data_IF_021881990776
#
_entry.id   IF_021881990776
#
_cell.length_a   1.000
_cell.length_b   1.000
_cell.length_c   1.000
_cell.angle_alpha   90.00
_cell.angle_beta   90.00
_cell.angle_gamma   90.00
#
_symmetry.space_group_name_H-M   'P 1'
#
loop_
_entity.id
_entity.type
_entity.pdbx_description
1 polymer ?
#
# COMPACT_ATOMS: atom_id res chain seq x y z
N UNK A 1 -18.80 -11.72 -3.39
CA UNK A 1 -18.78 -10.60 -4.16
C UNK A 1 -17.55 -10.87 -5.47
N UNK A 2 -17.59 -11.44 -6.64
CA UNK A 2 -16.69 -11.73 -7.47
C UNK A 2 -15.92 -10.37 -7.69
N UNK A 3 -14.94 -9.79 -7.03
CA UNK A 3 -14.14 -8.88 -7.10
C UNK A 3 -13.52 -8.46 -8.89
N UNK A 4 -13.14 -9.87 -9.45
CA UNK A 4 -12.85 -10.44 -10.85
C UNK A 4 -13.71 -9.57 -11.81
N UNK A 5 -15.05 -9.54 -11.38
CA UNK A 5 -16.44 -9.38 -12.35
C UNK A 5 -16.17 -7.42 -12.57
N UNK A 6 -15.80 -7.19 -11.76
CA UNK A 6 -15.70 -5.34 -11.38
C UNK A 6 -14.48 -5.13 -12.19
N UNK A 7 -13.55 -5.77 -12.56
CA UNK A 7 -12.31 -5.01 -13.15
C UNK A 7 -11.86 -5.71 -15.10
N UNK A 8 -12.81 -6.63 -14.92
CA UNK A 8 -12.29 -7.62 -16.24
C UNK A 8 -12.72 -6.13 -17.60
N UNK A 9 -11.58 -6.16 -18.62
CA UNK A 9 -11.83 -5.08 -19.23
C UNK A 9 -11.91 -3.62 -19.10
N UNK A 10 -11.98 -3.47 -17.67
CA UNK A 10 -11.68 -2.00 -17.29
C UNK A 10 -10.31 -1.17 -17.72
N UNK A 11 -10.50 0.01 -17.37
CA UNK A 11 -9.43 0.90 -17.52
C UNK A 11 -9.20 1.41 -16.18
N UNK A 12 -8.15 0.90 -15.66
CA UNK A 12 -7.58 1.25 -14.43
C UNK A 12 -6.18 1.99 -14.42
N UNK A 13 -6.13 2.96 -13.95
CA UNK A 13 -5.37 4.15 -13.87
C UNK A 13 -3.96 3.75 -12.22
N UNK A 14 -3.38 3.50 -12.22
CA UNK A 14 -2.37 3.21 -10.94
C UNK A 14 -1.55 4.42 -10.97
N UNK A 15 -1.49 4.89 -9.83
CA UNK A 15 -0.39 6.08 -9.76
C UNK A 15 0.73 5.33 -8.72
N UNK A 16 2.00 5.71 -9.04
CA UNK A 16 2.76 4.77 -7.73
C UNK A 16 3.21 3.63 -8.18
N UNK A 17 2.80 2.77 -9.44
CA UNK A 17 2.90 1.94 -10.07
C UNK A 17 4.54 0.91 -10.18
N UNK A 18 5.39 1.81 -9.58
CA UNK A 18 6.47 1.26 -9.95
C UNK A 18 6.89 1.22 -8.07
N UNK A 19 6.33 1.50 -7.42
CA UNK A 19 6.56 1.66 -6.42
C UNK A 19 6.08 -0.18 -5.54
N UNK A 20 6.52 -0.56 -4.03
CA UNK A 20 6.18 -1.55 -3.78
C UNK A 20 5.28 -1.87 -3.71
N UNK A 21 3.56 -1.50 -3.04
CA UNK A 21 2.34 -1.91 -3.14
C UNK A 21 2.03 -1.65 -4.45
N UNK A 22 2.41 -0.61 -5.14
CA UNK A 22 1.52 -0.17 -6.89
C UNK A 22 1.84 -1.04 -7.42
N UNK A 23 3.18 -2.02 -7.72
CA UNK A 23 3.94 -3.22 -8.26
C UNK A 23 2.88 -4.23 -8.05
N UNK A 24 2.58 -4.88 -7.38
CA UNK A 24 1.44 -5.42 -6.75
C UNK A 24 0.23 -5.79 -7.22
N UNK A 25 -0.12 -4.81 -6.75
CA UNK A 25 -1.38 -4.12 -7.51
C UNK A 25 -2.07 -4.39 -8.78
N UNK A 26 -0.80 -3.71 -9.47
CA UNK A 26 -0.94 -3.59 -10.92
C UNK A 26 -0.71 -5.13 -11.24
N UNK A 27 -0.04 -5.71 -10.57
CA UNK A 27 0.13 -7.34 -11.56
C UNK A 27 -1.07 -8.03 -10.94
N UNK A 28 -1.97 -7.73 -9.69
CA UNK A 28 -3.35 -8.28 -9.36
C UNK A 28 -4.03 -8.19 -10.47
N UNK A 29 -4.32 -6.59 -10.41
CA UNK A 29 -4.96 -5.76 -11.75
C UNK A 29 -5.07 -6.55 -12.77
N UNK A 30 -4.24 -6.73 -13.47
CA UNK A 30 -4.01 -7.84 -14.73
C UNK A 30 -4.17 -9.13 -14.65
N UNK A 31 -4.23 -9.62 -13.74
CA UNK A 31 -4.56 -11.00 -13.34
C UNK A 31 -6.28 -11.04 -13.34
N UNK A 32 -6.85 -9.82 -13.00
CA UNK A 32 -8.57 -9.86 -13.19
C UNK A 32 -8.84 -9.72 -14.05
N UNK A 33 -7.97 -9.33 -15.70
CA UNK A 33 -8.29 -8.93 -16.64
C UNK A 33 -8.17 -7.36 -16.91
N UNK A 34 -8.31 -6.52 -16.12
CA UNK A 34 -7.64 -4.95 -16.16
C UNK A 34 -6.56 -4.56 -17.29
N UNK A 35 -7.76 -3.28 -17.87
CA UNK A 35 -6.37 -2.93 -18.53
C UNK A 35 -5.49 -1.84 -17.96
N UNK A 36 -4.31 -2.20 -17.01
CA UNK A 36 -3.77 -1.62 -16.21
C UNK A 36 -3.12 -0.30 -17.08
N UNK A 37 -3.11 1.22 -16.60
CA UNK A 37 -2.00 2.29 -16.94
C UNK A 37 -1.12 2.49 -15.92
N UNK A 38 -0.55 2.27 -15.57
CA UNK A 38 0.57 3.11 -14.67
C UNK A 38 1.03 4.23 -14.72
N UNK A 39 0.98 4.85 -13.47
CA UNK A 39 1.63 6.72 -13.63
C UNK A 39 2.80 6.48 -12.33
N UNK A 40 3.99 7.12 -13.00
CA UNK A 40 5.13 6.97 -11.64
C UNK A 40 5.60 8.20 -12.16
N UNK A 41 6.69 8.35 -11.52
CA UNK A 41 7.75 9.75 -12.11
C UNK A 41 9.42 9.29 -12.11
N UNK A 42 9.69 8.15 -11.39
CA UNK A 42 10.95 6.91 -11.34
C UNK A 42 10.79 5.74 -11.06
N UNK A 43 11.66 5.12 -10.20
CA UNK A 43 11.90 3.52 -10.04
C UNK A 43 12.10 3.75 -8.79
N UNK A 44 11.64 4.08 -7.46
CA UNK A 44 12.53 4.52 -6.21
C UNK A 44 13.60 3.55 -5.40
N UNK A 45 13.68 2.05 -6.29
CA UNK A 45 14.53 1.33 -5.47
C UNK A 45 15.44 0.38 -6.95
N UNK A 46 17.01 0.03 -6.81
CA UNK A 46 17.65 -1.22 -7.99
C UNK A 46 17.91 -1.72 -6.73
N UNK A 47 17.44 -3.22 -6.68
CA UNK A 47 16.45 -3.58 -7.70
C UNK A 47 14.83 -3.24 -6.96
N UNK A 48 14.20 -3.44 -7.63
CA UNK A 48 13.08 -2.93 -7.36
C UNK A 48 12.07 -4.22 -7.65
N UNK A 49 10.52 -4.42 -7.40
CA UNK A 49 9.59 -4.88 -7.59
C UNK A 49 9.10 -4.97 -8.92
N UNK A 50 8.71 -3.76 -9.24
CA UNK A 50 8.51 -3.25 -10.64
C UNK A 50 9.31 -4.16 -11.79
N UNK A 51 10.80 -3.61 -11.66
CA UNK A 51 11.74 -4.09 -12.49
C UNK A 51 12.06 -5.46 -12.31
N UNK A 52 12.03 -6.53 -11.21
CA UNK A 52 12.04 -7.85 -11.59
C UNK A 52 10.88 -8.50 -11.91
N UNK A 53 10.05 -8.03 -12.00
CA UNK A 53 8.82 -8.69 -12.45
C UNK A 53 8.41 -8.26 -13.93
N UNK A 54 9.63 -7.13 -15.06
CA UNK A 54 9.28 -7.00 -15.49
C UNK A 54 8.14 -6.46 -15.75
N UNK A 55 7.44 -5.41 -15.19
CA UNK A 55 6.36 -4.52 -14.93
C UNK A 55 5.74 -4.13 -16.04
N UNK A 56 7.17 -3.30 -16.67
CA UNK A 56 6.57 -1.94 -17.38
C UNK A 56 6.24 -3.11 -19.22
N UNK A 57 6.62 -4.28 -19.13
CA UNK A 57 6.28 -5.09 -20.70
C UNK A 57 4.41 -5.57 -20.40
N UNK A 58 3.87 -5.45 -19.18
CA UNK A 58 3.11 -5.80 -19.13
C UNK A 58 1.44 -4.79 -19.03
N UNK A 59 1.88 -4.05 -18.69
CA UNK A 59 1.11 -2.51 -18.74
C UNK A 59 1.25 -1.61 -19.53
N UNK A 60 0.51 -0.38 -19.66
CA UNK A 60 0.69 0.72 -20.26
C UNK A 60 1.36 1.59 -19.30
N UNK A 61 2.72 1.75 -19.40
CA UNK A 61 3.82 2.60 -18.45
C UNK A 61 3.45 4.13 -18.71
N UNK A 62 3.32 5.11 -18.01
CA UNK A 62 3.48 6.27 -18.26
C UNK A 62 4.64 7.15 -17.06
N UNK A 63 5.68 7.54 -18.08
CA UNK A 63 6.54 8.59 -16.85
C UNK A 63 6.23 10.05 -16.56
N UNK A 64 5.57 10.48 -15.35
CA UNK A 64 4.94 11.23 -15.33
C UNK A 64 4.71 11.57 -13.60
N UNK A 65 5.56 13.32 -13.69
CA UNK A 65 5.69 13.66 -11.97
C UNK A 65 3.95 14.29 -11.70
N UNK A 66 3.29 13.14 -10.27
CA UNK A 66 1.79 13.61 -10.04
C UNK A 66 1.81 15.51 -9.85
N UNK A 67 3.11 15.99 -9.45
CA UNK A 67 3.25 17.30 -9.25
C UNK A 67 2.74 18.39 -10.26
N UNK A 68 3.31 17.98 -11.52
CA UNK A 68 2.55 18.29 -13.14
C UNK A 68 1.00 18.28 -13.31
N UNK A 69 0.39 19.04 -12.71
CA UNK A 69 -1.23 19.72 -13.19
C UNK A 69 -1.81 19.05 -14.57
N UNK A 70 -0.51 20.24 -15.34
CA UNK A 70 -1.30 20.02 -16.96
C UNK A 70 -0.89 18.23 -17.11
N UNK A 71 0.16 17.89 -16.72
CA UNK A 71 0.31 16.44 -17.27
C UNK A 71 -0.63 15.68 -17.02
N UNK A 72 -0.73 15.48 -15.37
CA UNK A 72 -2.02 14.84 -14.81
C UNK A 72 -3.15 14.94 -15.89
N UNK A 73 -3.87 16.13 -15.87
CA UNK A 73 -4.95 16.19 -16.51
C UNK A 73 -5.02 15.94 -17.94
N UNK A 74 -4.25 16.16 -18.65
CA UNK A 74 -4.02 14.99 -20.02
C UNK A 74 -3.92 13.66 -20.13
N UNK A 75 -3.46 13.44 -19.34
CA UNK A 75 -3.01 11.62 -18.89
C UNK A 75 -4.44 11.19 -18.48
N UNK A 76 -5.10 11.86 -17.58
CA UNK A 76 -6.88 11.26 -17.34
C UNK A 76 -7.85 11.28 -18.28
N UNK A 77 -7.35 12.52 -19.35
CA UNK A 77 -8.29 12.46 -20.27
C UNK A 77 -7.86 11.85 -21.13
N UNK A 78 -6.90 11.54 -21.67
CA UNK A 78 -6.66 10.52 -22.26
C UNK A 78 -7.27 9.55 -21.81
N UNK A 79 -6.53 8.75 -21.14
CA UNK A 79 -6.99 7.70 -20.62
C UNK A 79 -8.77 7.21 -20.28
N UNK A 80 -8.96 7.92 -20.13
CA UNK A 80 -10.74 7.47 -19.37
C UNK A 80 -10.76 6.50 -18.69
N UNK A 81 -10.16 6.43 -17.09
CA UNK A 81 -10.40 5.54 -16.77
C UNK A 81 -11.53 5.05 -16.34
N UNK A 82 -11.86 3.74 -15.41
CA UNK A 82 -13.38 3.45 -14.84
C UNK A 82 -13.09 3.07 -13.44
N UNK A 83 -11.48 3.02 -13.10
CA UNK A 83 -10.71 2.71 -11.63
C UNK A 83 -9.62 3.73 -11.49
N UNK A 84 -9.37 4.14 -10.32
CA UNK A 84 -8.20 5.04 -10.15
C UNK A 84 -7.67 4.55 -9.18
N UNK A 85 -6.46 4.09 -8.92
CA UNK A 85 -5.79 3.74 -7.24
C UNK A 85 -4.46 4.61 -6.98
N UNK A 86 -4.73 5.72 -6.43
CA UNK A 86 -3.56 6.66 -5.77
C UNK A 86 -2.81 6.29 -5.10
N UNK A 87 -1.81 5.69 -5.30
CA UNK A 87 -0.31 5.06 -4.49
C UNK A 87 0.90 6.02 -4.61
N UNK A 88 0.69 6.95 -5.42
CA UNK A 88 2.03 7.97 -5.39
C UNK A 88 2.02 8.71 -4.49
N UNK A 89 3.46 8.89 -3.97
CA UNK A 89 3.38 9.89 -2.81
C UNK A 89 5.02 9.65 -2.37
N UNK A 90 5.37 10.18 -1.93
CA UNK A 90 7.19 10.21 -1.02
C UNK A 90 6.56 9.08 0.15
N UNK A 91 6.88 8.35 0.20
CA UNK A 91 6.76 7.37 1.40
C UNK A 91 7.48 7.22 2.51
N UNK A 92 8.24 7.73 2.59
CA UNK A 92 9.48 7.52 3.77
C UNK A 92 9.59 8.50 4.77
N UNK A 93 9.58 8.79 5.82
CA UNK A 93 10.29 9.20 7.16
C UNK A 93 11.32 9.82 6.79
N UNK A 94 12.59 9.04 6.97
CA UNK A 94 14.18 10.17 6.73
C UNK A 94 14.03 11.41 5.81
N UNK A 95 13.96 10.73 4.26
CA UNK A 95 12.96 11.91 3.28
C UNK A 95 12.58 12.78 3.88
N UNK A 96 11.84 13.11 4.16
CA UNK A 96 10.39 13.49 4.44
C UNK A 96 11.58 15.27 4.97
N UNK A 97 12.29 14.16 6.16
CA UNK A 97 13.41 15.94 7.14
C UNK A 97 14.41 16.49 6.02
N UNK A 98 14.59 15.17 4.93
CA UNK A 98 15.46 16.28 3.75
C UNK A 98 15.06 16.89 3.04
N UNK A 99 13.65 16.61 2.55
CA UNK A 99 12.84 17.65 1.52
C UNK A 99 11.15 17.60 2.33
N UNK A 100 11.04 18.38 3.09
CA UNK A 100 9.64 18.25 3.85
C UNK A 100 8.98 19.11 2.39
N UNK A 101 9.18 20.03 1.78
CA UNK A 101 8.47 20.61 0.59
C UNK A 101 8.01 19.91 -0.17
N UNK A 102 9.46 19.22 -0.77
CA UNK A 102 8.95 17.56 -1.76
C UNK A 102 7.71 17.44 -1.49
N UNK A 103 8.16 16.69 0.08
CA UNK A 103 7.18 15.55 0.65
C UNK A 103 5.95 16.15 0.57
N UNK A 104 5.17 17.41 1.16
CA UNK A 104 4.24 18.12 1.27
C UNK A 104 3.45 18.28 -0.45
N UNK A 105 4.09 18.69 -1.20
CA UNK A 105 4.17 19.10 -2.64
C UNK A 105 3.39 17.62 -3.47
N UNK A 106 4.05 16.73 -3.23
CA UNK A 106 4.01 15.50 -3.51
C UNK A 106 2.86 14.41 -2.87
N UNK A 107 2.51 14.92 -1.46
CA UNK A 107 1.47 13.81 -1.18
C UNK A 107 0.20 14.76 -1.50
N UNK A 108 0.12 16.17 -0.38
CA UNK A 108 -0.99 17.04 -0.63
C UNK A 108 -1.53 17.41 -2.03
N UNK A 109 -0.34 18.18 -2.96
CA UNK A 109 -0.58 18.75 -4.42
C UNK A 109 -0.60 17.54 -5.09
N UNK A 110 0.15 16.63 -4.97
CA UNK A 110 0.14 15.91 -5.90
C UNK A 110 -1.26 15.03 -5.85
N UNK A 111 -2.18 14.87 -4.70
CA UNK A 111 -3.13 14.15 -4.89
C UNK A 111 -4.84 15.11 -5.30
N UNK A 112 -4.17 16.75 -4.70
CA UNK A 112 -4.85 18.14 -5.24
C UNK A 112 -5.35 17.53 -6.91
N UNK A 113 -4.03 17.71 -7.15
CA UNK A 113 -4.26 17.63 -8.84
C UNK A 113 -4.98 16.48 -9.40
N UNK A 114 -4.48 15.38 -9.32
CA UNK A 114 -5.28 14.04 -9.51
C UNK A 114 -6.72 14.12 -9.14
N UNK A 115 -7.31 14.64 -8.57
CA UNK A 115 -8.68 14.93 -7.94
C UNK A 115 -9.46 16.15 -8.83
N UNK A 116 -8.57 16.85 -8.79
CA UNK A 116 -8.64 18.24 -9.92
C UNK A 116 -8.86 17.55 -11.83
N UNK A 117 -8.35 16.48 -11.71
CA UNK A 117 -8.42 16.03 -13.10
C UNK A 117 -9.64 14.98 -13.16
N UNK A 118 -9.97 14.22 -11.94
CA UNK A 118 -11.30 13.56 -12.25
C UNK A 118 -12.25 14.63 -12.27
N UNK A 119 -12.17 15.63 -11.87
CA UNK A 119 -13.65 16.63 -11.84
C UNK A 119 -13.97 16.48 -13.53
N UNK A 120 -13.08 16.46 -14.35
CA UNK A 120 -13.52 16.88 -15.94
C UNK A 120 -13.75 15.61 -16.44
N UNK A 121 -13.81 14.55 -15.89
CA UNK A 121 -14.30 13.77 -16.98
C UNK A 121 -15.95 13.39 -17.11
N UNK A 122 -16.32 12.89 -17.89
CA UNK A 122 -17.88 13.41 -18.70
C UNK A 122 -18.37 11.79 -17.97
N UNK A 123 -17.71 11.02 -17.32
CA UNK A 123 -18.19 9.21 -17.05
C UNK A 123 -17.97 9.20 -15.67
N UNK A 124 -18.41 7.92 -15.06
CA UNK A 124 -18.11 7.31 -14.00
C UNK A 124 -16.57 7.12 -13.58
N UNK A 125 -16.43 7.23 -12.45
CA UNK A 125 -15.49 7.19 -11.95
C UNK A 125 -14.80 6.45 -10.28
N UNK A 126 -14.24 5.58 -10.28
CA UNK A 126 -14.21 5.14 -9.07
C UNK A 126 -12.76 5.72 -8.89
N UNK A 127 -12.14 6.44 -7.54
CA UNK A 127 -11.06 6.38 -7.14
C UNK A 127 -10.87 6.00 -5.95
N UNK A 128 -10.11 5.31 -5.55
CA UNK A 128 -9.65 5.11 -4.36
C UNK A 128 -8.14 5.48 -3.65
N UNK A 129 -7.82 6.21 -2.85
CA UNK A 129 -7.20 7.12 -2.57
C UNK A 129 -6.01 6.50 -1.25
N UNK A 130 -4.91 6.04 -1.57
CA UNK A 130 -4.52 5.79 -0.28
C UNK A 130 -3.62 6.39 0.28
N UNK A 131 -3.69 6.69 1.52
CA UNK A 131 -3.34 7.21 2.39
C UNK A 131 -2.39 6.07 3.81
N UNK A 132 -2.07 6.32 4.52
CA UNK A 132 -1.79 5.60 5.96
C UNK A 132 -1.74 5.63 7.30
N UNK A 133 -2.08 4.99 8.02
CA UNK A 133 -2.10 5.06 9.66
C UNK A 133 -1.20 6.03 9.77
N UNK A 134 0.02 6.52 9.49
CA UNK A 134 0.95 7.75 10.00
C UNK A 134 -0.43 9.18 9.82
N UNK A 135 -1.41 9.36 9.24
CA UNK A 135 -2.32 10.20 9.13
C UNK A 135 -2.80 10.20 10.53
N UNK A 136 -2.94 9.31 11.27
CA UNK A 136 -3.08 9.89 12.74
C UNK A 136 -2.74 10.68 13.47
N UNK A 137 -2.99 11.34 14.21
CA UNK A 137 -2.37 12.40 15.46
C UNK A 137 -2.08 10.92 16.42
N UNK A 138 -0.98 10.46 16.66
CA UNK A 138 -0.46 9.04 16.77
C UNK A 138 -0.12 9.61 18.33
N UNK A 139 -0.71 9.39 19.39
CA UNK A 139 -0.50 9.24 21.02
C UNK A 139 -0.32 8.04 21.93
N UNK A 140 0.23 7.53 20.87
CA UNK A 140 0.70 5.84 21.51
C UNK A 140 0.17 5.14 22.36
N UNK A 141 -1.41 5.35 22.53
CA UNK A 141 -2.80 4.46 23.20
C UNK A 141 -2.31 2.96 22.74
N UNK A 142 -2.74 2.46 23.86
CA UNK A 142 -3.37 0.41 23.35
C UNK A 142 -4.23 0.19 22.74
N UNK A 143 -5.30 1.19 22.43
CA UNK A 143 -6.47 1.24 21.80
C UNK A 143 -5.74 1.47 20.17
N UNK A 144 -6.55 0.18 19.13
CA UNK A 144 -6.75 0.66 17.61
C UNK A 144 -6.82 2.15 17.13
N UNK A 145 -6.55 2.65 16.31
CA UNK A 145 -7.55 4.23 15.66
C UNK A 145 -8.20 3.73 14.31
N UNK A 146 -9.38 4.35 14.98
CA UNK A 146 -10.98 4.35 13.94
C UNK A 146 -11.09 5.40 13.31
N UNK A 147 -11.74 5.41 12.28
CA UNK A 147 -11.45 6.17 10.82
C UNK A 147 -11.93 7.98 11.07
N UNK A 148 -12.41 8.01 12.33
CA UNK A 148 -13.24 9.15 13.10
C UNK A 148 -12.09 9.89 13.72
N UNK A 149 -10.92 8.99 14.37
CA UNK A 149 -10.02 9.75 15.09
C UNK A 149 -9.39 10.78 14.58
N UNK A 150 -8.75 11.59 15.25
CA UNK A 150 -8.07 12.87 15.05
C UNK A 150 -6.84 12.54 14.21
N UNK A 151 -6.64 13.38 12.83
CA UNK A 151 -5.70 13.33 11.67
C UNK A 151 -4.73 14.47 12.13
N UNK A 152 -3.20 14.19 12.06
CA UNK A 152 -2.48 15.05 12.83
C UNK A 152 -0.97 14.44 12.15
N UNK A 153 0.27 14.60 13.03
CA UNK A 153 1.47 14.12 12.37
C UNK A 153 2.57 14.91 12.73
N UNK A 154 3.69 14.51 13.60
CA UNK A 154 4.32 15.01 14.38
C UNK A 154 5.98 15.03 13.33
N UNK A 155 5.76 14.46 12.37
CA UNK A 155 7.15 14.76 11.50
C UNK A 155 6.45 15.17 9.59
N UNK A 156 7.33 15.56 8.71
CA UNK A 156 6.65 16.13 7.48
C UNK A 156 6.24 14.97 7.02
N UNK A 157 6.66 13.58 7.18
CA UNK A 157 5.91 12.49 6.36
C UNK A 157 4.10 12.29 6.58
N UNK A 158 4.20 11.82 7.84
CA UNK A 158 2.77 12.14 8.50
C UNK A 158 2.04 13.14 8.45
N UNK A 159 2.73 14.59 8.95
CA UNK A 159 1.64 15.77 8.21
C UNK A 159 1.25 15.62 6.95
N UNK A 160 1.53 15.45 5.90
CA UNK A 160 1.74 15.42 4.83
C UNK A 160 0.57 14.09 4.12
N UNK A 161 0.75 13.39 5.10
CA UNK A 161 -0.59 11.94 4.61
C UNK A 161 -2.01 12.28 5.22
N UNK A 162 -1.56 13.33 6.40
CA UNK A 162 -2.94 14.14 7.24
C UNK A 162 -3.60 15.16 6.27
N UNK A 163 -2.56 15.98 5.86
CA UNK A 163 -3.17 16.75 4.44
C UNK A 163 -3.51 16.67 3.63
N UNK A 164 -3.31 15.50 2.29
CA UNK A 164 -3.91 14.52 1.68
C UNK A 164 -4.97 14.34 1.92
N UNK A 165 -5.40 13.26 2.91
CA UNK A 165 -6.49 13.36 3.79
C UNK A 165 -7.55 14.55 3.17
N UNK A 166 -7.36 15.08 4.04
CA UNK A 166 -7.93 17.15 4.26
C UNK A 166 -8.45 17.25 2.88
N UNK A 167 -7.35 17.06 2.03
CA UNK A 167 -7.75 17.64 0.57
C UNK A 167 -8.66 16.81 0.16
N UNK A 168 -8.46 15.70 -0.24
CA UNK A 168 -9.38 14.02 -0.67
C UNK A 168 -11.28 14.77 0.08
N UNK A 169 -10.86 14.97 1.61
CA UNK A 169 -12.30 15.31 2.23
C UNK A 169 -12.95 16.68 1.67
N UNK A 170 -11.98 17.45 1.60
CA UNK A 170 -12.48 19.09 0.67
C UNK A 170 -13.41 18.46 -0.47
N UNK A 171 -12.17 17.81 -1.57
CA UNK A 171 -12.88 17.61 -2.70
C UNK A 171 -14.29 16.65 -2.90
N UNK A 172 -14.33 16.15 -2.06
CA UNK A 172 -15.34 14.99 -1.72
C UNK A 172 -16.92 15.98 -1.68
N UNK A 173 -16.38 16.52 -0.13
CA UNK A 173 -17.33 17.52 0.19
C UNK A 173 -17.69 18.70 -0.64
N UNK A 174 -17.08 18.99 -1.51
CA UNK A 174 -17.15 20.67 -2.78
C UNK A 174 -17.50 20.45 -4.06
N UNK A 175 -17.40 19.12 -4.53
CA UNK A 175 -17.03 18.54 -5.72
C UNK A 175 -17.69 17.51 -6.44
N UNK A 176 -17.58 16.79 -5.36
CA UNK A 176 -17.73 15.11 -5.74
C UNK A 176 -19.53 14.81 -5.01
N UNK A 177 -19.77 15.46 -3.89
CA UNK A 177 -21.50 14.78 -2.82
C UNK A 177 -22.43 15.30 -3.99
N UNK A 178 -22.45 16.45 -5.03
CA UNK A 178 -23.41 16.54 -5.64
C UNK A 178 -23.98 15.09 -6.62
N UNK A 179 -25.24 15.26 -6.87
CA UNK A 179 -25.81 14.11 -7.70
C UNK A 179 -25.26 14.41 -9.00
N UNK A 180 -24.89 15.35 -9.51
CA UNK A 180 -24.21 15.31 -10.99
C UNK A 180 -23.01 14.90 -10.87
N UNK A 181 -22.08 14.51 -10.14
CA UNK A 181 -20.99 14.26 -9.55
C UNK A 181 -20.57 12.76 -10.34
N UNK A 182 -19.53 12.38 -11.46
CA UNK A 182 -19.51 11.63 -11.82
C UNK A 182 -18.16 10.55 -10.93
N UNK A 183 -17.81 10.81 -10.21
CA UNK A 183 -16.56 10.64 -8.89
C UNK A 183 -16.75 10.29 -7.96
N UNK A 184 -17.04 8.90 -7.87
CA UNK A 184 -16.83 8.14 -6.69
C UNK A 184 -15.84 7.94 -5.49
N UNK A 185 -15.74 8.41 -4.76
CA UNK A 185 -14.43 8.57 -3.70
C UNK A 185 -13.82 7.57 -2.24
N UNK A 186 -13.09 6.56 -2.46
CA UNK A 186 -13.21 5.81 -1.24
C UNK A 186 -11.53 6.19 -0.75
N UNK A 187 -11.44 6.22 0.62
CA UNK A 187 -9.91 6.77 1.41
C UNK A 187 -9.93 5.55 2.15
N UNK A 188 -8.09 5.14 1.79
CA UNK A 188 -7.64 3.66 2.87
C UNK A 188 -6.56 3.86 3.28
N UNK A 189 -6.35 3.30 4.69
CA UNK A 189 -5.36 3.80 5.24
C UNK A 189 -4.86 2.09 5.67
N UNK A 190 -3.68 2.07 5.65
CA UNK A 190 -3.23 0.52 5.84
C UNK A 190 -1.43 1.12 6.95
N UNK A 191 -1.61 0.41 7.64
CA UNK A 191 -0.38 0.33 8.75
C UNK A 191 1.31 -0.06 8.21
N UNK A 192 2.04 -0.81 8.69
CA UNK A 192 3.32 -1.91 8.35
C UNK A 192 3.21 -2.77 7.50
N UNK A 193 3.58 -3.08 6.35
CA UNK A 193 3.39 -4.03 5.44
C UNK A 193 4.23 -4.68 4.84
N UNK A 194 4.74 -5.96 4.86
CA UNK A 194 5.98 -6.47 4.08
C UNK A 194 5.42 -7.40 3.35
N UNK A 195 6.13 -7.88 2.76
CA UNK A 195 5.92 -8.93 0.56
C UNK A 195 7.60 -8.80 0.19
N UNK A 196 7.30 -9.43 -0.58
CA UNK A 196 7.99 -9.66 -1.48
C UNK A 196 8.76 -8.73 -2.47
N UNK A 197 10.00 -7.88 -2.92
CA UNK A 197 10.26 -7.34 -3.38
C UNK A 197 9.99 -5.46 -2.99
N UNK A 198 10.12 -5.63 -1.73
CA UNK A 198 10.57 -4.47 -1.50
C UNK A 198 12.15 -4.11 -1.11
N UNK A 199 12.71 -3.03 -1.66
CA UNK A 199 13.92 -2.76 -1.13
C UNK A 199 14.07 -1.70 -0.79
N UNK A 200 12.92 -0.92 -0.28
CA UNK A 200 13.55 0.45 0.45
C UNK A 200 14.56 0.31 1.29
N UNK A 201 14.94 1.97 1.70
CA UNK A 201 15.98 1.38 2.65
C UNK A 201 15.38 2.07 4.04
N UNK A 202 16.12 1.34 5.12
CA UNK A 202 15.32 1.52 6.53
C UNK A 202 14.21 0.39 6.88
N UNK A 203 14.14 -0.64 5.99
CA UNK A 203 13.09 -1.29 6.46
C UNK A 203 13.31 -2.97 6.63
N UNK A 204 12.93 -3.49 7.98
CA UNK A 204 13.70 -3.99 8.52
C UNK A 204 13.83 -5.48 8.01
N UNK A 205 12.47 -5.28 7.10
CA UNK A 205 12.49 -7.05 6.31
C UNK A 205 13.72 -7.12 5.01
N UNK A 206 13.38 -5.38 3.80
CA UNK A 206 14.39 -5.50 3.27
C UNK A 206 16.07 -5.76 3.80
N UNK A 207 15.94 -4.73 4.44
CA UNK A 207 17.95 -4.79 5.61
C UNK A 207 18.28 -6.51 5.50
N UNK A 208 17.22 -7.05 6.32
CA UNK A 208 17.67 -8.54 6.46
C UNK A 208 17.94 -9.30 5.35
N UNK A 209 17.00 -8.96 4.33
CA UNK A 209 17.20 -10.34 3.04
C UNK A 209 18.18 -9.47 2.03
N UNK A 210 18.87 -8.72 2.26
CA UNK A 210 19.84 -7.68 1.44
C UNK A 210 20.83 -8.59 2.27
N UNK A 211 21.14 -8.41 3.60
CA UNK A 211 22.40 -8.38 4.32
C UNK A 211 22.76 -10.07 4.51
N UNK A 212 21.42 -11.01 4.56
CA UNK A 212 21.69 -12.38 4.47
C UNK A 212 21.64 -12.68 3.12
N UNK A 213 21.18 -12.60 2.42
CA UNK A 213 21.59 -12.96 0.87
C UNK A 213 22.77 -12.79 0.41
N UNK A 214 23.96 -11.55 1.32
CA UNK A 214 25.10 -11.91 0.95
C UNK A 214 26.19 -12.36 2.01
N UNK A 215 25.02 -13.08 3.58
CA UNK A 215 25.78 -13.68 4.33
C UNK A 215 26.75 -13.05 5.40
N UNK A 216 25.83 -11.62 5.35
CA UNK A 216 26.40 -10.36 6.34
C UNK A 216 25.41 -10.61 7.56
N UNK A 217 26.05 -9.86 8.37
CA UNK A 217 24.98 -9.27 9.99
C UNK A 217 24.30 -8.14 9.26
N UNK A 218 23.51 -8.56 10.29
CA UNK A 218 22.16 -7.12 10.59
C UNK A 218 22.33 -6.32 11.32
N UNK A 219 22.47 -4.85 11.25
CA UNK A 219 22.31 -4.25 12.59
C UNK A 219 20.55 -3.99 13.10
N UNK A 220 20.07 -4.26 14.51
CA UNK A 220 18.80 -3.70 14.24
C UNK A 220 19.30 -2.83 16.13
N UNK A 221 18.14 -1.67 15.45
CA UNK A 221 18.13 -0.63 16.24
C UNK A 221 17.18 -0.57 17.36
N UNK A 222 15.77 -1.14 17.22
CA UNK A 222 14.86 -1.15 18.23
C UNK A 222 13.95 -2.83 17.96
N UNK A 223 15.00 -3.96 18.68
CA UNK A 223 14.31 -5.45 18.05
C UNK A 223 13.17 -5.03 19.19
N UNK A 224 12.69 -4.55 20.45
CA UNK A 224 11.73 -4.67 20.98
C UNK A 224 10.44 -3.36 20.61
N UNK A 225 10.55 -3.18 19.54
CA UNK A 225 9.34 -2.09 18.69
C UNK A 225 8.53 -3.13 18.05
N UNK A 226 7.50 -2.91 18.79
CA UNK A 226 6.42 -3.65 17.71
C UNK A 226 5.43 -3.37 17.09
N UNK A 227 4.93 -4.20 16.46
CA UNK A 227 4.08 -3.46 14.96
C UNK A 227 3.33 -4.58 14.32
N UNK A 228 1.89 -4.17 13.81
CA UNK A 228 1.05 -4.86 13.08
C UNK A 228 1.53 -5.40 11.96
N UNK A 229 2.34 -6.43 11.84
CA UNK A 229 2.96 -7.24 10.37
C UNK A 229 1.70 -7.23 9.77
N UNK A 230 1.64 -7.01 8.32
CA UNK A 230 0.45 -8.14 7.61
C UNK A 230 1.27 -7.71 5.75
N UNK A 231 0.85 -8.74 5.31
CA UNK A 231 1.20 -9.36 3.86
C UNK A 231 0.49 -8.10 3.24
N UNK A 232 1.60 -7.82 1.61
CA UNK A 232 1.15 -6.39 1.04
C UNK A 232 -0.41 -6.73 0.53
N UNK A 233 -0.36 -8.11 0.16
CA UNK A 233 -1.77 -8.66 -0.59
C UNK A 233 -3.40 -7.96 0.42
N UNK A 234 -2.58 -8.00 2.21
CA UNK A 234 -4.25 -7.39 2.51
C UNK A 234 -4.70 -6.86 2.83
N UNK A 235 -4.29 -5.66 2.21
CA UNK A 235 -4.58 -4.34 1.94
C UNK A 235 -5.02 -3.81 0.84
N UNK A 236 -4.28 -4.17 -0.44
CA UNK A 236 -4.61 -4.67 -1.45
C UNK A 236 -6.03 -4.98 -1.52
N UNK A 237 -6.35 -6.44 -1.13
CA UNK A 237 -7.52 -6.92 -0.86
C UNK A 237 -8.53 -6.00 -0.64
N UNK A 238 -8.08 -5.38 0.63
CA UNK A 238 -9.23 -4.50 1.48
C UNK A 238 -9.56 -3.15 0.37
N UNK A 239 -8.39 -2.33 -0.75
CA UNK A 239 -8.41 -1.79 -1.42
C UNK A 239 -9.82 -2.43 -2.96
N UNK A 240 -9.42 -3.44 -3.03
CA UNK A 240 -10.07 -4.13 -4.40
C UNK A 240 -11.76 -4.21 -3.96
N UNK A 241 -11.55 -4.83 -3.13
CA UNK A 241 -13.21 -4.33 -2.34
C UNK A 241 -13.84 -3.24 -2.21
N UNK A 242 -13.21 -2.51 -1.94
CA UNK A 242 -14.00 -0.99 -1.26
C UNK A 242 -14.12 -0.19 -2.90
N UNK A 243 -13.14 -0.84 -3.97
CA UNK A 243 -13.39 -0.19 -5.11
C UNK A 243 -14.70 -0.92 -5.55
N UNK A 244 -14.74 -1.97 -6.06
CA UNK A 244 -16.26 -3.05 -6.06
C UNK A 244 -17.16 -2.18 -5.69
N UNK A 245 -17.36 -2.11 -4.17
CA UNK A 245 -18.20 -2.06 -3.64
C UNK A 245 -18.83 -0.63 -3.95
N UNK A 246 -17.83 0.42 -4.37
CA UNK A 246 -18.25 1.85 -4.55
C UNK A 246 -18.55 1.75 -6.39
N UNK A 247 -18.15 0.65 -6.99
CA UNK A 247 -18.77 0.65 -8.10
C UNK A 247 -20.54 0.63 -8.24
N UNK A 248 -20.69 -0.11 -7.07
CA UNK A 248 -22.06 -0.56 -7.32
C UNK A 248 -23.17 0.76 -6.26
N UNK A 249 -22.52 0.85 -5.28
CA UNK A 249 -23.17 1.54 -4.44
C UNK A 249 -22.49 2.91 -3.40
N UNK A 250 -23.41 4.06 -3.85
CA UNK A 250 -22.80 4.96 -3.59
C UNK A 250 -22.78 5.23 -1.63
N UNK A 251 -23.08 4.29 -0.62
CA UNK A 251 -23.01 4.63 0.52
C UNK A 251 -21.27 4.82 1.05
N UNK A 252 -20.74 4.00 0.39
CA UNK A 252 -19.33 4.06 0.53
C UNK A 252 -18.65 5.42 0.15
N UNK A 253 -19.05 6.16 -0.74
CA UNK A 253 -18.59 7.62 -0.91
C UNK A 253 -17.77 8.93 0.12
N UNK A 254 -16.97 8.94 -0.04
CA UNK A 254 -16.19 9.59 1.06
C UNK A 254 -15.78 8.96 1.91
N UNK A 255 -16.12 7.98 2.15
CA UNK A 255 -15.35 7.42 3.66
C UNK A 255 -14.22 6.61 3.56
N UNK A 256 -13.53 6.79 4.81
CA UNK A 256 -12.51 6.04 4.95
C UNK A 256 -12.33 4.60 5.59
N UNK A 257 -11.36 3.98 5.29
CA UNK A 257 -11.35 2.28 5.91
C UNK A 257 -9.79 2.21 6.27
N UNK A 258 -10.35 1.68 7.22
CA UNK A 258 -8.52 0.75 7.63
C UNK A 258 -8.48 -0.12 7.48
N UNK A 259 -7.34 -1.24 7.12
CA UNK A 259 -6.95 -2.19 6.79
C UNK A 259 -5.64 -2.92 7.02
N UNK A 260 -5.84 -3.53 8.21
CA UNK A 260 -4.54 -3.94 9.19
C UNK A 260 -5.08 -5.75 10.09
N UNK A 261 -3.82 -6.15 10.33
CA UNK A 261 -4.27 -7.45 11.13
C UNK A 261 -4.87 -7.47 11.63
N UNK A 262 -5.71 -8.91 12.43
CA UNK A 262 -6.40 -8.57 13.45
C UNK A 262 -5.28 -8.32 15.06
N UNK A 263 -6.23 -7.30 15.69
CA UNK A 263 -5.55 -6.79 16.80
C UNK A 263 -5.10 -7.54 18.07
N UNK A 264 -5.01 -8.82 18.29
CA UNK A 264 -4.08 -9.16 18.87
C UNK A 264 -2.47 -9.91 18.03
N UNK A 265 -2.60 -9.69 16.89
CA UNK A 265 -1.28 -9.43 15.48
C UNK A 265 -0.41 -8.24 15.54
N UNK A 266 0.60 -8.07 16.94
CA UNK A 266 1.35 -7.73 17.10
C UNK A 266 2.64 -7.93 17.97
N UNK A 267 3.33 -7.99 16.91
CA UNK A 267 4.60 -8.67 17.13
C UNK A 267 5.72 -7.95 17.01
N UNK A 268 7.09 -7.92 18.44
CA UNK A 268 8.23 -7.24 18.28
C UNK A 268 9.18 -7.64 17.31
N UNK A 269 10.09 -7.06 16.55
CA UNK A 269 10.90 -7.10 15.55
C UNK A 269 11.66 -7.72 15.42
N UNK A 270 12.17 -8.59 16.86
CA UNK A 270 12.92 -9.67 17.50
C UNK A 270 11.76 -10.82 17.18
N UNK A 271 10.98 -11.01 17.32
CA UNK A 271 10.00 -12.17 16.99
C UNK A 271 9.80 -12.18 15.52
N UNK A 272 9.60 -11.03 14.96
CA UNK A 272 9.82 -10.70 12.95
C UNK A 272 11.03 -11.72 12.27
N UNK A 273 12.21 -11.65 13.38
CA UNK A 273 13.56 -12.41 12.86
C UNK A 273 13.49 -13.63 13.52
N UNK A 274 12.96 -13.79 14.28
CA UNK A 274 12.91 -15.56 14.71
C UNK A 274 12.17 -16.04 13.62
N UNK A 275 10.96 -15.70 13.31
CA UNK A 275 10.05 -16.24 12.46
C UNK A 275 10.68 -16.72 11.12
N UNK A 276 11.23 -15.43 10.43
CA UNK A 276 11.93 -15.35 9.03
C UNK A 276 12.96 -16.47 9.03
N UNK A 277 13.65 -16.75 10.47
CA UNK A 277 14.93 -17.38 10.25
C UNK A 277 14.12 -18.96 10.20
N UNK A 278 13.13 -19.27 10.41
CA UNK A 278 12.54 -20.42 9.81
C UNK A 278 12.29 -21.09 8.17
N UNK A 279 12.49 -20.00 7.65
CA UNK A 279 12.56 -19.98 6.10
C UNK A 279 13.73 -19.26 5.48
N UNK A 280 14.87 -19.12 6.03
CA UNK A 280 16.08 -18.07 5.64
C UNK A 280 17.20 -18.99 6.18
N UNK A 281 18.37 -19.15 5.50
CA UNK A 281 19.10 -19.63 5.99
C UNK A 281 20.14 -18.85 6.85
N UNK A 282 21.00 -19.25 7.54
CA UNK A 282 22.65 -18.44 8.12
C UNK A 282 21.96 -17.27 8.36
N UNK A 283 20.80 -16.83 9.33
CA UNK A 283 20.13 -15.77 10.17
C UNK A 283 21.16 -15.24 10.89
N UNK A 284 22.01 -14.12 11.19
CA UNK A 284 22.29 -13.26 12.11
C UNK A 284 22.00 -11.80 12.65
N UNK A 285 22.22 -11.29 13.01
CA UNK A 285 22.01 -9.66 13.78
C UNK A 285 22.53 -9.74 14.88
N UNK A 286 22.33 -8.46 15.32
CA UNK A 286 23.41 -7.70 16.18
C UNK A 286 22.07 -6.64 17.24
N UNK A 287 21.91 -6.32 18.31
CA UNK A 287 21.16 -5.63 18.57
C UNK A 287 22.12 -4.07 18.97
N UNK A 288 21.90 -3.05 18.36
CA UNK A 288 22.59 -1.83 18.23
C UNK A 288 21.69 -0.82 19.46
N UNK A 289 20.86 -0.89 20.00
CA UNK A 289 19.77 -0.18 20.36
C UNK A 289 20.37 0.63 21.35
N UNK A 290 21.57 0.32 22.12
CA UNK A 290 22.30 0.96 23.24
C UNK A 290 23.27 1.66 22.45
N UNK A 291 23.44 2.16 21.28
CA UNK A 291 24.35 2.64 20.88
C UNK A 291 24.30 4.37 20.10
N UNK A 292 22.98 4.38 20.00
CA UNK A 292 22.78 5.08 18.91
C UNK A 292 21.34 6.18 19.67
N UNK A 293 21.79 7.37 19.66
CA UNK A 293 20.99 8.45 20.28
C UNK A 293 20.05 8.92 18.83
N UNK A 294 18.36 9.07 19.36
CA UNK A 294 17.54 8.85 18.39
C UNK A 294 16.14 9.76 17.83
N UNK A 295 16.52 9.74 16.38
CA UNK A 295 14.52 10.33 15.61
C UNK A 295 13.72 9.07 16.48
N UNK A 296 12.92 9.64 16.81
CA UNK A 296 11.66 9.44 17.92
C UNK A 296 10.85 7.58 16.74
N UNK A 297 10.94 6.68 16.92
CA UNK A 297 10.46 6.05 16.32
C UNK A 297 9.15 5.62 17.08
N UNK A 298 7.57 6.04 16.23
CA UNK A 298 6.26 5.56 17.25
C UNK A 298 6.89 4.18 18.37
N UNK A 299 6.44 4.28 19.03
CA UNK A 299 6.67 2.65 20.05
C UNK A 299 4.96 1.88 19.64
N UNK A 300 4.07 2.10 19.35
CA UNK A 300 2.80 1.57 19.21
C UNK A 300 1.82 2.35 17.88
N UNK A 301 1.27 2.10 17.47
CA UNK A 301 0.47 2.39 16.22
C UNK A 301 -0.24 0.71 15.73
N UNK A 302 -1.68 0.88 15.94
CA UNK A 302 -2.23 0.10 15.55
C UNK A 302 -3.36 0.49 14.78
N UNK A 303 -4.25 -0.21 14.14
CA UNK A 303 -5.53 0.17 13.28
C UNK A 303 -6.50 -0.58 14.37
N UNK A 304 -7.93 -0.28 14.34
CA UNK A 304 -9.27 -1.05 14.06
C UNK A 304 -9.98 -0.82 13.12
N UNK A 305 -10.13 -2.03 12.72
CA UNK A 305 -10.60 -2.59 11.56
C UNK A 305 -11.72 -2.90 10.99
N UNK A 306 -13.03 -2.84 12.64
CA UNK A 306 -14.28 -3.24 12.31
C UNK A 306 -15.40 -2.33 11.53
N UNK A 307 -15.09 -1.23 10.96
CA UNK A 307 -16.05 -0.96 10.01
C UNK A 307 -15.22 -1.55 8.73
N UNK A 308 -14.27 -1.51 8.02
CA UNK A 308 -14.28 -2.67 6.84
C UNK A 308 -14.86 -3.83 7.36
N UNK A 309 -14.65 -4.48 8.32
CA UNK A 309 -15.64 -5.93 8.11
C UNK A 309 -17.00 -5.50 8.51
N UNK A 310 -17.61 -4.77 8.85
CA UNK A 310 -19.15 -4.54 8.99
C UNK A 310 -19.49 -4.07 7.41
N UNK A 311 -19.25 -3.06 7.22
CA UNK A 311 -19.62 -2.60 6.09
C UNK A 311 -18.69 -3.45 4.44
N UNK A 312 -17.73 -3.65 4.29
CA UNK A 312 -17.36 -4.65 3.63
C UNK A 312 -17.13 -5.96 3.52
N UNK A 313 -17.82 -6.23 4.78
CA UNK A 313 -17.09 -8.12 5.62
C UNK A 313 -15.56 -8.41 4.97
N UNK A 314 -14.79 -7.64 5.00
CA UNK A 314 -13.32 -7.25 4.92
C UNK A 314 -12.57 -7.60 5.89
N UNK A 315 -11.71 -8.55 6.18
CA UNK A 315 -10.92 -8.91 7.59
C UNK A 315 -9.62 -9.93 6.66
N UNK A 316 -8.93 -9.39 7.63
CA UNK A 316 -7.49 -9.96 7.40
C UNK A 316 -7.22 -11.70 7.15
N UNK A 317 -7.07 -12.13 6.15
CA UNK A 317 -6.84 -13.73 6.24
C UNK A 317 -5.37 -14.41 6.83
N UNK A 318 -4.46 -13.86 6.43
CA UNK A 318 -3.22 -14.11 6.84
C UNK A 318 -2.89 -14.09 8.36
N UNK A 319 -2.44 -15.08 9.20
CA UNK A 319 -1.65 -15.30 10.05
C UNK A 319 -0.12 -14.45 10.09
N UNK A 320 0.26 -14.48 11.23
CA UNK A 320 2.03 -13.85 11.50
C UNK A 320 2.44 -14.41 10.40
N UNK A 321 2.39 -15.93 10.88
CA UNK A 321 3.34 -17.04 10.80
C UNK A 321 3.60 -17.21 8.82
N UNK A 322 2.31 -16.65 8.47
CA UNK A 322 1.82 -17.27 6.72
C UNK A 322 2.39 -15.52 6.13
N UNK A 323 2.24 -14.61 6.86
CA UNK A 323 2.97 -13.56 6.04
C UNK A 323 4.24 -13.37 6.04
N UNK A 324 5.42 -13.82 7.23
CA UNK A 324 6.34 -13.79 7.66
C UNK A 324 6.89 -14.83 6.18
N UNK A 325 6.18 -16.08 6.18
CA UNK A 325 6.78 -17.28 5.08
C UNK A 325 6.40 -16.76 3.48
N UNK A 326 5.57 -16.20 3.39
CA UNK A 326 5.51 -15.39 1.67
C UNK A 326 6.02 -14.64 1.65
N UNK A 327 6.33 -13.76 2.29
CA UNK A 327 7.73 -12.80 2.28
C UNK A 327 9.01 -13.67 2.29
N UNK A 328 9.25 -14.30 3.31
CA UNK A 328 10.50 -14.75 2.97
C UNK A 328 10.93 -15.63 1.69
N UNK A 329 10.18 -16.70 1.42
CA UNK A 329 9.86 -17.64 -0.28
C UNK A 329 9.71 -16.61 -1.40
N UNK A 330 9.44 -15.53 -1.66
CA UNK A 330 9.53 -14.40 -2.43
C UNK A 330 11.14 -14.18 -2.76
N UNK A 331 11.42 -13.56 -1.66
CA UNK A 331 12.99 -13.28 -1.77
C UNK A 331 14.04 -14.11 -1.25
N UNK A 332 13.56 -15.68 -1.21
CA UNK A 332 14.48 -16.92 -1.39
C UNK A 332 14.31 -17.21 -3.18
N UNK A 333 13.20 -17.09 -3.16
CA UNK A 333 12.71 -17.44 -5.07
C UNK A 333 13.69 -16.32 -5.64
N UNK A 334 13.73 -15.32 -5.66
CA UNK A 334 14.56 -14.21 -6.16
C UNK A 334 16.32 -14.77 -6.28
N UNK A 335 16.54 -14.67 -4.71
CA UNK A 335 17.92 -14.76 -4.72
C UNK A 335 18.76 -16.48 -5.15
N UNK A 336 18.01 -16.76 -4.90
CA UNK A 336 18.22 -18.37 -5.27
C UNK A 336 18.07 -18.98 -6.99
N UNK A 337 17.18 -18.30 -7.82
CA UNK A 337 16.43 -18.75 -9.11
C UNK A 337 16.77 -18.03 -10.06
N UNK A 338 17.58 -17.35 -10.72
CA UNK A 338 18.46 -16.39 -11.69
C UNK A 338 17.52 -16.21 -12.82
N UNK A 339 16.67 -17.44 -13.33
CA UNK A 339 16.87 -18.26 -14.51
C UNK A 339 15.22 -18.01 -14.72
N UNK A 340 14.29 -17.71 -13.50
CA UNK A 340 12.82 -18.10 -13.42
C UNK A 340 11.85 -16.66 -13.30
N UNK A 341 10.68 -16.14 -13.66
CA UNK A 341 9.93 -15.76 -14.09
C UNK A 341 9.34 -15.23 -12.20
N UNK A 342 9.62 -13.66 -12.00
CA UNK A 342 9.88 -13.38 -10.62
C UNK A 342 8.20 -12.97 -11.09
N UNK A 343 7.51 -12.87 -11.81
CA UNK A 343 6.20 -11.72 -12.51
C UNK A 343 5.44 -13.25 -11.81
N UNK A 344 5.71 -14.55 -13.14
CA UNK A 344 4.71 -15.75 -12.27
C UNK A 344 5.05 -16.35 -11.14
N UNK A 345 5.93 -16.08 -10.26
CA UNK A 345 5.98 -16.18 -8.89
C UNK A 345 5.37 -15.54 -7.67
N UNK A 346 5.36 -13.89 -8.59
CA UNK A 346 4.39 -12.96 -8.01
C UNK A 346 3.17 -13.48 -8.17
N UNK A 347 2.19 -13.88 -9.35
CA UNK A 347 1.24 -14.50 -9.51
C UNK A 347 0.90 -15.72 -8.48
N UNK A 348 1.73 -16.67 -8.54
CA UNK A 348 1.48 -18.05 -7.49
C UNK A 348 1.37 -17.47 -6.28
N UNK A 349 2.03 -16.35 -5.73
CA UNK A 349 1.57 -16.00 -4.46
C UNK A 349 0.12 -15.08 -4.37
N UNK A 350 -0.28 -14.51 -5.39
CA UNK A 350 -1.54 -14.18 -5.25
C UNK A 350 -2.62 -14.68 -5.54
N UNK A 351 -3.05 -15.93 -6.14
CA UNK A 351 -3.84 -17.15 -6.35
C UNK A 351 -3.31 -17.83 -5.34
N UNK A 352 -2.18 -18.15 -4.07
CA UNK A 352 -2.08 -18.82 -2.44
C UNK A 352 -3.13 -18.07 -1.70
N UNK A 353 -2.80 -16.63 -1.80
CA UNK A 353 -3.65 -15.97 -0.81
C UNK A 353 -4.89 -15.39 -1.49
N UNK A 354 -5.30 -15.99 -2.50
CA UNK A 354 -6.45 -15.82 -2.79
C UNK A 354 -7.36 -17.19 -2.43
N UNK A 355 -6.79 -18.27 -2.30
CA UNK A 355 -6.75 -19.45 -2.16
C UNK A 355 -7.19 -19.25 -0.78
N UNK A 356 -6.49 -19.57 -0.06
CA UNK A 356 -6.33 -18.74 1.60
C UNK A 356 -7.53 -17.91 1.95
N UNK A 357 -7.51 -16.97 1.37
CA UNK A 357 -9.13 -16.34 1.45
C UNK A 357 -10.67 -17.07 1.72
N UNK A 358 -10.54 -17.55 0.24
CA UNK A 358 -11.75 -18.89 -0.01
C UNK A 358 -12.08 -19.36 0.96
N UNK A 359 -10.89 -20.05 1.52
CA UNK A 359 -11.10 -21.06 2.49
C UNK A 359 -11.53 -21.05 3.79
N UNK A 360 -11.36 -19.53 3.73
CA UNK A 360 -12.07 -18.46 5.38
C UNK A 360 -13.43 -18.22 4.78
N UNK A 361 -13.74 -18.62 3.71
CA UNK A 361 -15.24 -17.82 3.49
C UNK A 361 -15.12 -16.02 3.40
N UNK A 362 -14.06 -15.90 2.86
CA UNK A 362 -13.79 -14.25 3.03
C UNK A 362 -14.92 -13.59 1.46
N UNK A 363 -15.72 -13.27 1.44
CA UNK A 363 -16.30 -12.60 0.44
C UNK A 363 -15.76 -11.99 -0.77
N UNK A 364 -14.71 -11.09 -0.88
CA UNK A 364 -14.45 -10.73 -1.81
C UNK A 364 -13.33 -11.93 -2.91
N UNK A 365 -12.94 -13.02 -2.12
CA UNK A 365 -12.57 -14.33 -2.82
C UNK A 365 -13.87 -15.05 -2.96
N UNK A 366 -14.58 -14.97 -3.03
CA UNK A 366 -15.73 -15.72 -4.06
C UNK A 366 -15.30 -15.89 -5.35
#
# INVERSE_FOLDING_TARGET
MQISKNFNGKKVLVTGNTGFKGSWLSIWLKQLGAIVHGVSFDIPSTPSHYSVTSLSTQIEDHRLDIRDADSIAKLVQKIQPDFVFHLAAQALVRPSYEDPLGTITTNAIGTANLLDALRSLDKPVVAIMITSDKAYDNVEWVWGYRETDRLGGKDPYSASKGMAELVIRTYVESFFNSSDSNVRVGITRAGNVIGGGDWAVDRIVPDCMNAWSLNQIVDIRSPQSTRPWQHVLEPLSGYLALAAELAVENKFHGEAYNFGPSSNQNYPVSELIDEMAKYWDHVRWNDVSVAQSHVHEAGLLKLNCDKALYDLDWRPSMQFSDTVKMTVEWYKYYYQNSNQSMYDFTISQIDEYTKIAKSQDINWSS
#
